data_IF_371978166525
#
_entry.id   IF_371978166525
#
_cell.length_a   1.000
_cell.length_b   1.000
_cell.length_c   1.000
_cell.angle_alpha   90.00
_cell.angle_beta   90.00
_cell.angle_gamma   90.00
#
_symmetry.space_group_name_H-M   'P 1'
#
loop_
_entity.id
_entity.type
_entity.pdbx_description
1 polymer ?
#
# COMPACT_ATOMS: atom_id res chain seq x y z
N UNK A 1 0.47 33.79 28.24
CA UNK A 1 -0.42 33.49 27.25
C UNK A 1 0.41 33.45 26.16
N UNK A 2 0.07 31.57 25.42
CA UNK A 2 1.27 30.82 24.66
C UNK A 2 1.45 31.93 23.27
N UNK A 3 2.21 32.51 22.62
CA UNK A 3 2.28 33.22 21.18
C UNK A 3 2.24 32.36 20.29
N UNK A 4 0.32 32.80 19.56
CA UNK A 4 0.43 31.81 17.85
C UNK A 4 1.22 31.91 17.36
N UNK A 5 1.51 30.77 16.29
CA UNK A 5 2.76 30.97 15.68
C UNK A 5 2.33 31.69 14.50
N UNK A 6 3.44 32.45 14.04
CA UNK A 6 3.14 33.10 12.83
C UNK A 6 2.90 32.52 11.87
N UNK A 7 1.82 32.39 10.75
CA UNK A 7 1.59 31.74 9.59
C UNK A 7 3.01 31.29 8.81
N UNK A 8 3.58 30.54 8.06
CA UNK A 8 4.41 29.62 7.16
C UNK A 8 3.51 30.94 6.07
N UNK A 9 4.33 32.10 5.62
CA UNK A 9 4.14 32.63 4.03
C UNK A 9 3.99 31.46 3.09
N UNK A 10 3.15 31.46 2.46
CA UNK A 10 2.78 30.62 0.99
C UNK A 10 3.17 31.09 0.15
N UNK A 11 4.19 32.11 -0.05
CA UNK A 11 4.60 32.96 -1.17
C UNK A 11 5.87 33.10 -1.20
N UNK A 12 6.86 32.80 -0.73
CA UNK A 12 8.18 32.97 -0.28
C UNK A 12 8.72 31.65 -1.75
N UNK A 13 9.40 32.32 -2.13
CA UNK A 13 9.74 31.52 -3.49
C UNK A 13 10.95 30.83 -3.43
N UNK A 14 11.34 29.71 -3.72
CA UNK A 14 12.14 28.74 -2.89
C UNK A 14 13.48 29.46 -3.58
N UNK A 15 13.63 30.23 -2.70
CA UNK A 15 15.14 30.65 -2.23
C UNK A 15 16.48 29.15 -2.21
N UNK A 16 17.49 29.92 -3.33
CA UNK A 16 18.38 28.60 -3.46
C UNK A 16 18.78 28.51 -1.67
N UNK A 17 18.98 27.22 -1.14
CA UNK A 17 18.81 26.64 -0.05
C UNK A 17 20.12 26.17 0.17
N UNK A 18 21.47 26.80 0.90
CA UNK A 18 23.04 26.04 1.26
C UNK A 18 22.69 24.69 1.72
N UNK A 19 23.26 23.55 1.46
CA UNK A 19 23.64 22.40 1.16
C UNK A 19 22.76 21.83 3.12
N UNK A 20 23.82 22.79 3.55
CA UNK A 20 24.19 22.34 5.25
C UNK A 20 23.14 23.23 6.10
N UNK A 21 22.64 23.90 5.45
CA UNK A 21 21.48 25.29 6.43
C UNK A 21 20.27 24.03 7.32
N UNK A 22 20.00 24.54 8.53
CA UNK A 22 18.92 24.04 9.34
C UNK A 22 17.53 24.17 8.31
N UNK A 23 17.45 24.39 7.10
CA UNK A 23 16.27 24.32 6.16
C UNK A 23 16.64 23.21 5.42
N UNK A 24 17.37 22.88 4.79
CA UNK A 24 17.74 21.64 4.23
C UNK A 24 17.80 20.56 5.05
N UNK A 25 17.88 20.32 6.36
CA UNK A 25 17.96 19.66 7.13
C UNK A 25 16.41 19.06 7.39
N UNK A 26 15.56 20.45 7.42
CA UNK A 26 14.16 20.09 7.63
C UNK A 26 13.69 19.15 6.49
N UNK A 27 14.06 20.13 5.61
CA UNK A 27 13.53 19.00 3.92
C UNK A 27 13.81 17.54 4.06
N UNK A 28 14.47 17.75 4.13
CA UNK A 28 15.73 15.89 3.76
C UNK A 28 14.74 15.10 5.17
N UNK A 29 14.71 15.78 6.60
CA UNK A 29 13.94 14.54 7.67
C UNK A 29 12.53 14.64 7.09
N UNK A 30 11.96 15.57 6.40
CA UNK A 30 10.28 15.04 6.29
C UNK A 30 10.49 14.88 4.74
N UNK A 31 10.94 14.97 3.77
CA UNK A 31 11.27 13.63 2.66
C UNK A 31 11.05 12.12 3.16
N UNK A 32 12.34 12.11 3.86
CA UNK A 32 12.31 11.06 4.29
C UNK A 32 11.39 10.43 5.40
N UNK A 33 10.52 11.20 5.75
CA UNK A 33 9.23 10.53 6.28
C UNK A 33 8.40 10.72 5.67
N UNK A 34 8.00 11.01 4.97
CA UNK A 34 6.86 11.09 3.68
C UNK A 34 6.94 9.79 2.82
N UNK A 35 8.51 9.55 2.36
CA UNK A 35 9.25 8.27 1.95
C UNK A 35 8.55 6.73 2.89
N UNK A 36 8.85 7.15 4.00
CA UNK A 36 9.00 5.82 4.80
C UNK A 36 7.65 5.48 4.85
N UNK A 37 6.78 6.68 5.04
CA UNK A 37 5.04 6.17 5.24
C UNK A 37 4.54 6.21 3.64
N UNK A 38 4.66 6.86 2.88
CA UNK A 38 4.34 5.64 1.19
C UNK A 38 5.25 4.52 0.94
N UNK A 39 6.27 4.19 1.80
CA UNK A 39 6.73 2.94 1.44
C UNK A 39 5.44 1.98 2.20
N UNK A 40 5.22 2.52 3.43
CA UNK A 40 3.96 1.34 4.65
C UNK A 40 2.96 1.20 3.98
N UNK A 41 2.70 2.30 3.25
CA UNK A 41 1.26 2.67 2.57
C UNK A 41 1.03 1.53 1.31
N UNK A 42 2.35 1.45 0.44
CA UNK A 42 2.56 0.71 -0.86
C UNK A 42 2.36 -0.95 -0.40
N UNK A 43 3.44 -1.04 0.66
CA UNK A 43 3.80 -2.71 0.97
C UNK A 43 2.26 -3.20 1.67
N UNK A 44 1.53 -2.07 1.95
CA UNK A 44 0.07 -2.46 2.46
C UNK A 44 -0.69 -3.29 1.50
N UNK A 45 -0.77 -2.00 0.90
CA UNK A 45 -1.83 -2.01 -0.36
C UNK A 45 -1.07 -3.42 -1.06
N UNK A 46 -0.22 -3.50 -1.79
CA UNK A 46 0.62 -5.02 -2.27
C UNK A 46 0.02 -5.92 -1.52
N UNK A 47 0.00 -6.19 -0.18
CA UNK A 47 -0.52 -7.32 -0.15
C UNK A 47 -1.91 -7.58 0.33
N UNK A 48 -2.64 -6.65 0.02
CA UNK A 48 -4.50 -6.49 -0.36
C UNK A 48 -4.44 -6.38 -1.36
N UNK A 49 -3.64 -6.14 -2.47
CA UNK A 49 -4.24 -6.40 -3.73
C UNK A 49 -3.83 -7.95 -4.04
N UNK A 50 -2.68 -8.79 -3.80
CA UNK A 50 -2.64 -10.13 -4.02
C UNK A 50 -3.56 -11.16 -3.23
N UNK A 51 -4.06 -10.33 -2.23
CA UNK A 51 -5.09 -11.88 -1.57
C UNK A 51 -6.47 -10.96 -1.99
N UNK A 52 -6.65 -9.97 -2.66
CA UNK A 52 -7.96 -9.54 -3.46
C UNK A 52 -7.64 -10.24 -4.39
N UNK A 53 -6.53 -10.42 -5.34
CA UNK A 53 -6.78 -11.03 -6.38
C UNK A 53 -7.09 -12.81 -6.17
N UNK A 54 -6.28 -13.24 -5.24
CA UNK A 54 -6.16 -14.61 -4.83
C UNK A 54 -8.03 -14.70 -4.64
N UNK A 55 -8.70 -13.91 -4.14
CA UNK A 55 -10.06 -14.23 -3.65
C UNK A 55 -11.03 -13.75 -4.45
N UNK A 56 -10.50 -12.93 -5.73
CA UNK A 56 -11.20 -12.73 -6.83
C UNK A 56 -11.48 -14.13 -7.80
N UNK A 57 -9.82 -15.03 -7.95
CA UNK A 57 -10.42 -15.94 -8.35
C UNK A 57 -11.23 -17.05 -7.91
N UNK A 58 -10.96 -17.14 -6.76
CA UNK A 58 -11.74 -18.15 -5.73
C UNK A 58 -13.39 -17.95 -6.52
N UNK A 59 -13.51 -16.41 -6.66
CA UNK A 59 -15.17 -16.10 -6.38
C UNK A 59 -15.64 -16.48 -7.89
N UNK A 60 -14.54 -16.35 -9.14
CA UNK A 60 -14.92 -16.48 -10.60
C UNK A 60 -14.66 -17.95 -10.36
N UNK A 61 -14.55 -19.29 -9.87
CA UNK A 61 -14.14 -20.25 -10.12
C UNK A 61 -15.29 -21.05 -9.05
N UNK A 62 -16.24 -20.48 -8.24
CA UNK A 62 -17.21 -20.89 -7.14
C UNK A 62 -17.91 -21.07 -7.95
N UNK A 63 -19.14 -22.40 -8.33
CA UNK A 63 -20.74 -22.56 -8.38
C UNK A 63 -21.72 -21.98 -7.57
N UNK A 64 -21.93 -20.28 -8.38
CA UNK A 64 -22.90 -19.55 -7.87
C UNK A 64 -24.38 -20.78 -7.35
N UNK A 65 -24.59 -22.16 -7.85
CA UNK A 65 -25.67 -22.61 -8.09
C UNK A 65 -25.11 -23.89 -6.59
N UNK A 66 -23.91 -23.71 -6.25
CA UNK A 66 -24.14 -25.05 -5.56
C UNK A 66 -24.15 -24.81 -4.03
N UNK A 67 -24.78 -24.92 -3.65
CA UNK A 67 -25.09 -25.39 -1.70
C UNK A 67 -24.16 -25.61 -0.44
N UNK A 68 -23.42 -26.37 -1.74
CA UNK A 68 -21.65 -26.95 -0.38
C UNK A 68 -20.90 -27.69 -1.29
N UNK A 69 -20.03 -27.45 -0.43
CA UNK A 69 -18.27 -28.06 -1.00
C UNK A 69 -18.15 -29.25 -0.25
N UNK A 70 -17.78 -30.22 -1.04
CA UNK A 70 -17.37 -31.57 -0.16
C UNK A 70 -15.95 -31.76 0.01
N UNK A 71 -15.45 -32.24 1.12
CA UNK A 71 -13.79 -31.54 0.96
C UNK A 71 -12.84 -32.29 -0.32
N UNK A 72 -13.58 -33.12 -1.01
CA UNK A 72 -12.62 -33.76 -2.15
C UNK A 72 -12.75 -32.46 -3.06
N UNK A 73 -13.86 -31.65 -3.49
CA UNK A 73 -14.23 -30.62 -4.28
C UNK A 73 -13.30 -29.42 -3.52
N UNK A 74 -13.18 -29.35 -2.28
CA UNK A 74 -12.72 -27.81 -1.84
C UNK A 74 -10.85 -27.95 -1.96
N UNK A 75 -10.53 -29.63 -1.90
CA UNK A 75 -9.18 -29.75 -2.30
C UNK A 75 -8.74 -29.72 -3.75
N UNK A 76 -9.81 -29.86 -4.47
CA UNK A 76 -9.51 -30.19 -6.00
C UNK A 76 -9.14 -28.35 -6.47
N UNK A 77 -10.44 -27.69 -5.53
CA UNK A 77 -10.43 -26.20 -5.99
C UNK A 77 -9.22 -25.54 -5.43
N UNK A 78 -8.67 -25.75 -4.59
CA UNK A 78 -7.09 -25.31 -3.62
C UNK A 78 -6.10 -25.91 -4.72
N UNK A 79 -5.99 -27.14 -5.30
CA UNK A 79 -5.00 -27.17 -5.92
C UNK A 79 -4.90 -26.79 -7.55
N UNK A 80 -6.38 -26.53 -8.00
CA UNK A 80 -6.47 -25.63 -9.11
C UNK A 80 -5.91 -24.23 -8.75
N UNK A 81 -5.92 -23.51 -7.98
CA UNK A 81 -5.61 -22.01 -7.31
C UNK A 81 -4.04 -22.52 -7.59
N UNK A 82 -3.54 -23.56 -6.89
CA UNK A 82 -2.03 -22.93 -6.11
C UNK A 82 -1.26 -23.67 -7.93
N UNK A 83 -2.04 -24.45 -8.76
CA UNK A 83 -1.39 -24.31 -9.90
C UNK A 83 -1.34 -23.22 -11.19
N UNK A 84 -2.61 -22.57 -10.98
CA UNK A 84 -2.75 -21.00 -11.43
C UNK A 84 -1.39 -19.80 -10.88
N UNK A 85 -1.35 -20.35 -9.82
CA UNK A 85 -0.40 -19.01 -8.94
C UNK A 85 1.02 -19.34 -9.51
N UNK A 86 1.23 -20.56 -9.52
CA UNK A 86 2.86 -21.06 -9.59
C UNK A 86 3.19 -21.07 -11.02
N UNK A 87 2.21 -20.63 -12.48
CA UNK A 87 2.58 -20.37 -13.67
C UNK A 87 2.73 -19.07 -13.89
N UNK A 88 2.27 -18.30 -13.07
CA UNK A 88 1.97 -17.08 -13.27
C UNK A 88 3.59 -16.09 -12.45
#
# INVERSE_FOLDING_TARGET
MPKAPKGKSVGQEKKVIHPYSRKAAQITREAHKQEKKEKLKNEKALRLKLIGEKLQWFQNHLDPKKVGYSKRDACELIERDSRHFKCR
#
